data_IF_133290208155
#
_entry.id   IF_133290208155
#
_cell.length_a   1.000
_cell.length_b   1.000
_cell.length_c   1.000
_cell.angle_alpha   90.00
_cell.angle_beta   90.00
_cell.angle_gamma   90.00
#
_symmetry.space_group_name_H-M   'P 1'
#
loop_
_entity.id
_entity.type
_entity.pdbx_description
1 polymer ?
#
# COMPACT_ATOMS: atom_id res chain seq x y z
N UNK A 1 61.63 -20.04 -39.34
CA UNK A 1 60.55 -19.15 -39.61
C UNK A 1 59.98 -19.07 -38.51
N UNK A 2 59.60 -17.81 -37.63
CA UNK A 2 58.89 -17.64 -37.02
C UNK A 2 57.24 -17.24 -36.96
N UNK A 3 56.50 -18.16 -36.08
CA UNK A 3 55.09 -18.35 -36.31
C UNK A 3 54.05 -16.89 -36.10
N UNK A 4 53.40 -16.75 -36.95
CA UNK A 4 52.45 -15.63 -37.50
C UNK A 4 51.23 -15.82 -36.64
N UNK A 5 51.32 -15.36 -35.56
CA UNK A 5 50.44 -14.90 -34.48
C UNK A 5 49.22 -13.95 -35.01
N UNK A 6 47.77 -14.22 -35.21
CA UNK A 6 47.09 -13.58 -35.42
C UNK A 6 46.24 -12.39 -34.46
N UNK A 7 47.19 -11.75 -33.43
CA UNK A 7 46.98 -10.64 -32.89
C UNK A 7 47.71 -9.84 -33.09
N UNK A 8 46.86 -8.95 -33.83
CA UNK A 8 46.94 -7.62 -34.31
C UNK A 8 47.63 -6.40 -33.31
N UNK A 9 48.54 -6.05 -33.53
CA UNK A 9 49.28 -5.18 -32.55
C UNK A 9 48.79 -4.38 -31.97
N UNK A 10 48.53 -3.88 -30.89
CA UNK A 10 47.76 -2.76 -30.00
C UNK A 10 46.69 -1.59 -31.22
N UNK A 11 45.97 -2.02 -30.68
CA UNK A 11 44.34 -1.22 -30.90
C UNK A 11 44.90 -0.13 -29.84
N UNK A 12 44.88 1.26 -30.24
CA UNK A 12 44.57 2.36 -29.45
C UNK A 12 43.51 2.68 -29.05
N UNK A 13 43.68 2.45 -27.68
CA UNK A 13 42.57 2.31 -27.11
C UNK A 13 41.91 3.65 -27.23
N UNK A 14 41.07 3.98 -27.98
CA UNK A 14 39.83 5.07 -28.21
C UNK A 14 39.44 6.06 -26.49
N UNK A 15 40.69 6.94 -26.31
CA UNK A 15 39.80 7.65 -25.50
C UNK A 15 38.87 8.43 -25.98
N UNK A 16 37.66 7.51 -25.28
CA UNK A 16 36.46 7.59 -25.61
C UNK A 16 36.59 9.45 -24.24
N UNK A 17 36.10 10.59 -25.02
CA UNK A 17 36.29 11.92 -24.21
C UNK A 17 34.35 12.03 -23.62
N UNK A 18 34.57 10.83 -22.48
CA UNK A 18 33.17 10.61 -21.86
C UNK A 18 33.35 12.03 -21.11
N UNK A 19 32.30 12.99 -21.05
CA UNK A 19 31.75 14.47 -20.23
C UNK A 19 31.53 13.29 -18.82
N UNK A 20 32.46 14.08 -17.57
CA UNK A 20 32.32 13.79 -16.50
C UNK A 20 30.31 13.83 -16.01
N UNK A 21 30.25 12.72 -15.47
CA UNK A 21 28.37 12.88 -15.27
C UNK A 21 27.96 14.03 -14.07
N UNK A 22 27.01 14.00 -14.68
CA UNK A 22 26.60 15.40 -13.54
C UNK A 22 26.69 15.39 -12.40
N UNK A 23 26.80 16.26 -11.69
CA UNK A 23 26.84 15.89 -9.71
C UNK A 23 25.74 15.55 -9.13
N UNK A 24 25.24 14.97 -8.70
CA UNK A 24 23.81 14.42 -8.20
C UNK A 24 23.60 15.57 -6.93
N UNK A 25 22.57 16.30 -6.48
CA UNK A 25 22.48 17.51 -5.69
C UNK A 25 21.40 16.70 -4.61
N UNK A 26 21.45 15.94 -3.47
CA UNK A 26 20.40 15.72 -2.90
C UNK A 26 20.59 16.64 -1.85
N UNK A 27 18.75 18.03 -2.32
CA UNK A 27 18.47 18.58 -0.88
C UNK A 27 17.85 18.04 0.31
N UNK A 28 18.29 17.92 1.09
CA UNK A 28 17.54 17.59 2.73
C UNK A 28 16.07 18.28 2.44
N UNK A 29 15.25 16.86 2.40
CA UNK A 29 13.61 17.77 2.41
C UNK A 29 12.91 16.89 1.42
N UNK A 30 13.88 17.35 0.08
CA UNK A 30 13.34 16.78 -1.11
C UNK A 30 13.62 15.11 -1.65
N UNK A 31 12.08 14.69 -1.49
CA UNK A 31 12.35 13.15 -1.81
C UNK A 31 12.21 13.00 -3.72
N UNK A 32 13.26 12.43 -4.44
CA UNK A 32 13.45 12.06 -5.47
C UNK A 32 12.37 11.64 -6.07
N UNK A 33 11.80 10.81 -5.10
CA UNK A 33 10.61 9.91 -5.79
C UNK A 33 9.20 10.74 -5.77
N UNK A 34 9.08 12.10 -4.74
CA UNK A 34 7.78 12.89 -5.15
C UNK A 34 7.02 12.90 -5.87
N UNK A 35 5.75 12.80 -6.44
CA UNK A 35 5.51 12.95 -7.68
C UNK A 35 4.70 14.68 -7.41
N UNK A 36 5.13 15.21 -8.41
CA UNK A 36 4.90 16.88 -8.11
C UNK A 36 3.28 17.22 -7.97
N UNK A 37 2.83 18.02 -7.05
CA UNK A 37 1.82 17.88 -6.21
C UNK A 37 0.99 18.56 -7.96
N UNK A 38 -0.14 18.10 -8.35
CA UNK A 38 -0.96 18.06 -9.62
C UNK A 38 -2.21 18.79 -8.70
N UNK A 39 -2.10 20.26 -9.17
CA UNK A 39 -2.95 21.39 -9.04
C UNK A 39 -3.94 21.47 -9.71
N UNK A 40 -4.16 20.32 -10.72
CA UNK A 40 -5.24 20.15 -11.84
C UNK A 40 -5.74 19.45 -11.47
N UNK A 41 -6.80 20.23 -11.04
CA UNK A 41 -7.97 19.37 -10.43
C UNK A 41 -9.17 19.13 -11.36
N UNK A 42 -9.23 17.88 -12.54
CA UNK A 42 -9.82 17.39 -13.33
C UNK A 42 -11.18 17.80 -12.98
N UNK A 43 -12.52 18.47 -13.39
CA UNK A 43 -13.66 18.94 -12.69
C UNK A 43 -14.50 17.36 -13.63
N UNK A 44 -13.96 17.00 -14.05
CA UNK A 44 -14.36 15.39 -14.84
C UNK A 44 -14.66 14.38 -13.49
N UNK A 45 -12.86 14.61 -12.89
CA UNK A 45 -12.78 13.36 -12.07
C UNK A 45 -13.22 13.93 -10.18
N UNK A 46 -13.51 15.05 -10.18
CA UNK A 46 -14.23 15.74 -9.36
C UNK A 46 -15.73 15.11 -9.52
N UNK A 47 -16.47 15.96 -10.62
CA UNK A 47 -17.67 14.96 -10.50
C UNK A 47 -18.07 13.63 -10.66
N UNK A 48 -16.96 12.38 -10.53
CA UNK A 48 -17.13 10.89 -10.81
C UNK A 48 -16.89 11.09 -9.57
N UNK A 49 -16.13 11.34 -8.37
CA UNK A 49 -15.72 11.32 -7.20
C UNK A 49 -16.79 11.60 -6.46
N UNK A 50 -17.50 12.72 -6.74
CA UNK A 50 -19.00 12.84 -6.46
C UNK A 50 -20.19 12.07 -6.49
N UNK A 51 -20.14 11.59 -7.65
CA UNK A 51 -21.08 10.45 -7.92
C UNK A 51 -20.68 8.95 -7.00
N UNK A 52 -19.27 8.78 -7.10
CA UNK A 52 -18.82 7.91 -6.39
C UNK A 52 -19.38 7.61 -4.64
N UNK A 53 -18.72 8.24 -4.38
CA UNK A 53 -18.77 8.56 -3.15
C UNK A 53 -19.77 9.75 -1.91
N UNK A 54 -20.65 10.46 -3.17
CA UNK A 54 -21.95 10.98 -3.04
C UNK A 54 -23.01 9.78 -2.90
N UNK A 55 -24.54 10.17 -2.23
CA UNK A 55 -25.29 9.17 -2.18
C UNK A 55 -26.14 9.29 -3.23
N UNK A 56 -25.25 9.85 -4.78
CA UNK A 56 -26.19 10.19 -5.74
C UNK A 56 -26.88 11.57 -5.61
N UNK A 57 -27.36 12.36 -4.91
CA UNK A 57 -27.71 13.63 -5.18
C UNK A 57 -26.58 14.96 -5.31
N UNK A 58 -27.56 15.23 -6.24
CA UNK A 58 -26.45 16.95 -6.67
C UNK A 58 -26.15 18.03 -5.30
N UNK A 59 -26.65 17.92 -4.46
CA UNK A 59 -26.71 18.50 -3.15
C UNK A 59 -26.22 18.12 -1.90
N UNK A 60 -25.07 18.98 -1.45
CA UNK A 60 -24.04 18.56 -0.80
C UNK A 60 -24.69 19.46 0.42
N UNK A 61 -25.24 18.73 1.53
CA UNK A 61 -26.44 19.28 3.30
C UNK A 61 -24.87 19.35 3.47
N UNK A 62 -24.83 20.40 4.43
CA UNK A 62 -23.96 20.31 5.69
C UNK A 62 -24.42 19.52 6.82
N UNK A 63 -23.37 18.52 7.03
CA UNK A 63 -23.22 17.42 8.13
C UNK A 63 -24.04 17.98 9.08
N UNK A 64 -24.80 17.50 9.99
CA UNK A 64 -25.53 17.72 10.95
C UNK A 64 -24.87 17.74 12.46
N UNK A 65 -24.57 18.45 13.37
CA UNK A 65 -23.79 18.59 14.38
C UNK A 65 -24.12 17.46 15.31
N UNK A 66 -22.83 16.59 14.81
CA UNK A 66 -22.82 15.65 15.83
C UNK A 66 -22.35 15.46 17.93
N UNK A 67 -22.18 16.61 18.15
CA UNK A 67 -21.36 16.83 19.17
C UNK A 67 -22.40 17.17 19.88
N UNK A 68 -23.62 17.29 19.56
CA UNK A 68 -24.77 16.81 20.93
C UNK A 68 -24.97 15.69 20.96
N UNK A 69 -24.65 14.59 20.08
CA UNK A 69 -24.73 13.49 20.67
C UNK A 69 -23.16 12.31 20.95
N UNK A 70 -22.74 13.10 21.01
CA UNK A 70 -20.90 12.13 21.46
C UNK A 70 -21.36 12.58 23.28
N UNK A 71 -21.63 11.38 24.05
CA UNK A 71 -21.57 11.49 25.59
C UNK A 71 -20.30 11.17 25.85
N UNK A 72 -18.90 11.39 25.26
CA UNK A 72 -18.18 11.61 25.90
C UNK A 72 -17.27 9.63 26.35
N UNK A 73 -17.76 8.44 25.42
CA UNK A 73 -16.42 7.90 25.58
C UNK A 73 -15.61 7.69 24.42
N UNK A 74 -14.53 8.47 25.28
CA UNK A 74 -13.31 8.31 24.78
C UNK A 74 -12.62 6.50 24.95
N UNK A 75 -13.18 6.15 24.31
CA UNK A 75 -12.24 4.54 24.10
C UNK A 75 -10.74 4.55 24.55
N UNK A 76 -10.67 4.54 26.28
CA UNK A 76 -9.26 4.20 27.25
C UNK A 76 -8.45 3.58 26.35
N UNK A 77 -7.57 3.69 25.60
CA UNK A 77 -6.50 2.60 25.28
C UNK A 77 -6.36 1.77 26.22
N UNK A 78 -6.37 0.52 25.75
CA UNK A 78 -6.44 -1.00 26.63
C UNK A 78 -5.21 -0.67 27.04
N UNK A 79 -4.79 -0.75 28.39
CA UNK A 79 -3.37 -0.81 29.26
C UNK A 79 -3.92 -2.19 29.51
N UNK A 80 -2.40 -3.07 28.47
CA UNK A 80 -2.41 -3.95 29.09
C UNK A 80 -3.36 -4.88 29.44
N UNK A 81 -3.82 -6.28 28.80
CA UNK A 81 -4.26 -7.61 29.44
C UNK A 81 -3.38 -8.77 28.18
N UNK A 82 -3.20 -9.70 28.95
CA UNK A 82 -2.05 -10.53 28.78
C UNK A 82 -2.88 -11.83 27.79
N UNK A 83 -2.15 -12.22 26.85
CA UNK A 83 -2.73 -13.35 26.48
C UNK A 83 -3.56 -14.49 26.70
N UNK A 84 -4.64 -14.28 26.40
CA UNK A 84 -5.84 -15.02 26.84
C UNK A 84 -6.18 -15.79 25.40
N UNK A 85 -5.72 -16.99 24.73
CA UNK A 85 -6.19 -18.11 23.88
C UNK A 85 -7.39 -18.34 24.33
N UNK A 86 -8.79 -18.63 23.75
CA UNK A 86 -9.92 -19.32 23.44
C UNK A 86 -10.77 -18.03 21.77
N UNK A 87 -10.63 -19.24 21.33
CA UNK A 87 -11.53 -19.85 21.07
C UNK A 87 -12.97 -19.51 20.49
N UNK A 88 -12.72 -19.70 19.49
CA UNK A 88 -14.20 -19.58 18.48
C UNK A 88 -15.71 -19.33 19.14
N UNK A 89 -16.22 -18.04 19.16
CA UNK A 89 -17.52 -17.79 19.08
C UNK A 89 -17.85 -17.35 17.44
N UNK A 90 -18.40 -18.44 16.76
CA UNK A 90 -19.05 -17.94 15.47
C UNK A 90 -20.54 -17.12 15.58
N UNK A 91 -20.03 -16.04 15.01
CA UNK A 91 -21.20 -15.25 15.15
C UNK A 91 -21.07 -14.72 13.64
N UNK A 92 -21.92 -14.79 12.66
CA UNK A 92 -22.19 -15.23 11.33
C UNK A 92 -22.03 -13.71 10.58
N UNK A 93 -20.66 -13.33 10.92
CA UNK A 93 -20.35 -12.05 10.77
C UNK A 93 -19.87 -12.26 8.90
N UNK A 94 -20.08 -12.10 8.00
CA UNK A 94 -20.37 -12.36 6.49
C UNK A 94 -19.09 -11.67 6.40
N UNK A 95 -17.70 -12.72 6.69
CA UNK A 95 -16.40 -12.14 6.40
C UNK A 95 -15.85 -12.82 4.62
N UNK A 96 -14.95 -12.22 4.03
CA UNK A 96 -14.73 -12.44 2.69
C UNK A 96 -12.64 -12.94 3.17
N UNK A 97 -12.29 -13.88 2.50
CA UNK A 97 -11.03 -14.26 2.53
C UNK A 97 -10.15 -13.09 1.27
N UNK A 98 -9.48 -12.80 1.63
CA UNK A 98 -8.92 -11.68 1.00
C UNK A 98 -7.13 -12.05 0.33
N UNK A 99 -6.82 -12.41 -0.40
CA UNK A 99 -5.09 -12.96 -0.81
C UNK A 99 -4.56 -11.49 -1.06
N UNK A 100 -3.27 -11.26 -0.02
CA UNK A 100 -2.47 -10.44 -0.39
C UNK A 100 -1.14 -10.38 -0.66
N UNK A 101 -0.14 -10.07 -0.93
CA UNK A 101 0.87 -9.48 -1.73
C UNK A 101 1.91 -10.62 -0.86
N UNK A 102 2.13 -10.28 0.12
CA UNK A 102 2.80 -11.56 1.18
C UNK A 102 2.44 -12.89 0.55
N UNK A 103 1.49 -13.27 0.25
CA UNK A 103 1.24 -14.50 0.28
C UNK A 103 0.31 -15.51 0.87
N UNK A 104 -0.26 -14.79 2.19
CA UNK A 104 -1.39 -14.85 3.26
C UNK A 104 -2.42 -14.71 2.73
N UNK A 105 -3.44 -15.34 3.68
CA UNK A 105 -5.03 -14.73 3.17
C UNK A 105 -5.29 -14.33 4.57
N UNK A 106 -6.26 -13.11 4.22
CA UNK A 106 -6.54 -11.88 5.28
C UNK A 106 -8.09 -12.18 5.68
N UNK A 107 -8.55 -11.99 6.68
CA UNK A 107 -10.26 -12.40 6.89
C UNK A 107 -10.93 -10.96 6.91
N UNK A 108 -11.53 -10.41 5.66
CA UNK A 108 -12.12 -9.14 5.73
C UNK A 108 -13.29 -9.19 6.32
N UNK A 109 -14.22 -8.47 7.08
CA UNK A 109 -14.85 -7.97 7.96
C UNK A 109 -16.01 -7.16 7.23
N UNK A 110 -17.29 -7.69 7.32
CA UNK A 110 -18.63 -6.78 6.80
C UNK A 110 -18.19 -5.33 7.06
N UNK A 111 -17.45 -4.64 7.91
CA UNK A 111 -17.71 -3.20 7.88
C UNK A 111 -15.78 -3.05 7.12
N UNK A 112 -15.70 -3.99 6.74
CA UNK A 112 -13.79 -3.44 5.96
C UNK A 112 -12.74 -3.44 6.22
N UNK A 113 -12.41 -3.64 7.40
CA UNK A 113 -11.57 -4.20 8.62
C UNK A 113 -11.13 -5.61 8.18
N UNK A 114 -9.98 -5.68 8.30
CA UNK A 114 -9.26 -6.83 8.07
C UNK A 114 -8.13 -7.22 9.88
N UNK A 115 -9.12 -8.61 9.80
CA UNK A 115 -7.90 -9.41 10.65
C UNK A 115 -6.70 -9.45 10.91
N UNK A 116 -5.93 -8.77 11.43
CA UNK A 116 -4.34 -9.04 11.27
C UNK A 116 -3.84 -10.08 11.36
N UNK A 117 -4.26 -10.95 11.85
CA UNK A 117 -3.48 -12.85 11.53
C UNK A 117 -3.94 -13.31 10.12
N UNK A 118 -2.47 -13.71 10.15
CA UNK A 118 -2.24 -13.87 8.64
C UNK A 118 -2.73 -15.31 8.76
N UNK A 119 -3.13 -16.32 7.38
CA UNK A 119 -3.73 -17.37 7.43
C UNK A 119 -3.10 -17.79 6.27
N UNK A 120 -2.89 -18.60 5.73
CA UNK A 120 -2.38 -19.87 5.01
C UNK A 120 -3.62 -21.13 4.18
N UNK A 121 -3.53 -20.78 3.14
CA UNK A 121 -4.46 -21.85 2.65
C UNK A 121 -3.90 -23.46 1.82
N UNK A 122 -4.63 -24.38 2.87
CA UNK A 122 -4.28 -25.85 2.41
C UNK A 122 -4.33 -26.36 1.04
N UNK A 123 -4.01 -27.32 0.64
CA UNK A 123 -4.65 -28.04 -0.59
C UNK A 123 -6.24 -28.25 -0.38
N UNK A 124 -6.84 -28.13 0.69
CA UNK A 124 -8.01 -28.28 0.73
C UNK A 124 -8.81 -27.65 0.63
N UNK A 125 -8.76 -26.67 0.68
CA UNK A 125 -9.11 -24.92 0.20
C UNK A 125 -9.06 -24.32 2.02
N UNK A 126 -9.09 -25.43 3.02
CA UNK A 126 -8.85 -24.86 4.34
C UNK A 126 -8.26 -23.73 4.81
N UNK A 127 -8.50 -22.27 5.70
CA UNK A 127 -7.72 -21.82 5.73
C UNK A 127 -7.00 -22.04 7.56
N UNK A 128 -5.84 -21.98 7.23
CA UNK A 128 -4.98 -21.99 8.77
C UNK A 128 -4.49 -20.73 9.43
N UNK A 129 -4.21 -20.16 10.51
CA UNK A 129 -3.94 -19.30 10.68
C UNK A 129 -1.94 -19.71 10.92
N UNK A 130 -1.23 -18.18 10.39
CA UNK A 130 0.42 -19.10 10.13
C UNK A 130 0.59 -18.08 11.55
N UNK A 131 1.23 -19.03 12.14
CA UNK A 131 1.58 -18.68 13.95
C UNK A 131 2.97 -18.61 13.82
#
# INVERSE_FOLDING_TARGET
MAPIWPFKKKQEVLELDEAPPAPITYKKGEDPNARPPSTTVDASAYKDALALFGDGSSKVEAATDQSVNYDGIAEQAPAAVQPQLEASSEEEESFTWVHHTDGYHYKKKGDGSFEPTPHSKNSDGSYVPYS
#
